data_IF_832403897834
#
_entry.id   IF_832403897834
#
_cell.length_a   1.000
_cell.length_b   1.000
_cell.length_c   1.000
_cell.angle_alpha   90.00
_cell.angle_beta   90.00
_cell.angle_gamma   90.00
#
_symmetry.space_group_name_H-M   'P 1'
#
loop_
_entity.id
_entity.type
_entity.pdbx_description
1 polymer ?
#
# COMPACT_ATOMS: atom_id res chain seq x y z
N UNK A 1 -31.83 5.47 11.27
CA UNK A 1 -31.64 6.64 10.41
C UNK A 1 -30.42 7.50 11.08
N UNK A 2 -29.94 7.05 9.89
CA UNK A 2 -28.34 7.31 9.62
C UNK A 2 -28.30 8.91 9.27
N UNK A 3 -28.44 10.20 10.02
CA UNK A 3 -27.93 11.44 9.16
C UNK A 3 -26.87 11.24 7.74
N UNK A 4 -27.23 11.79 7.46
CA UNK A 4 -26.03 11.93 6.18
C UNK A 4 -24.94 12.91 6.41
N UNK A 5 -25.40 14.06 7.13
CA UNK A 5 -24.31 14.91 7.45
C UNK A 5 -23.37 14.61 8.79
N UNK A 6 -23.76 13.44 10.07
CA UNK A 6 -22.81 13.18 10.69
C UNK A 6 -21.74 12.51 10.32
N UNK A 7 -22.14 11.52 9.38
CA UNK A 7 -21.33 10.75 8.69
C UNK A 7 -20.27 11.46 7.78
N UNK A 8 -20.27 12.19 7.48
CA UNK A 8 -19.63 13.30 6.13
C UNK A 8 -18.32 13.69 7.06
N UNK A 9 -18.56 14.39 8.09
CA UNK A 9 -17.69 14.97 8.79
C UNK A 9 -17.01 14.22 9.53
N UNK A 10 -17.17 12.88 10.14
CA UNK A 10 -16.54 12.21 11.00
C UNK A 10 -15.88 11.71 9.81
N UNK A 11 -15.80 11.08 8.75
CA UNK A 11 -15.18 10.38 7.56
C UNK A 11 -13.87 11.66 7.70
N UNK A 12 -14.36 12.87 6.77
CA UNK A 12 -13.36 13.48 6.59
C UNK A 12 -12.67 13.56 8.07
N UNK A 13 -12.85 13.84 9.25
CA UNK A 13 -11.80 13.69 10.21
C UNK A 13 -11.02 12.48 10.64
N UNK A 14 -11.78 11.63 10.30
CA UNK A 14 -11.15 10.42 10.49
C UNK A 14 -9.91 10.30 9.51
N UNK A 15 -10.34 10.58 8.48
CA UNK A 15 -9.06 10.58 6.97
C UNK A 15 -7.88 11.40 7.38
N UNK A 16 -7.92 12.47 7.85
CA UNK A 16 -7.01 13.17 8.20
C UNK A 16 -6.15 13.06 9.05
N UNK A 17 -6.96 12.58 10.08
CA UNK A 17 -5.97 11.79 11.38
C UNK A 17 -5.19 10.66 10.99
N UNK A 18 -5.97 9.27 10.05
CA UNK A 18 -5.39 8.76 9.46
C UNK A 18 -4.24 8.77 8.55
N UNK A 19 -4.10 9.95 7.68
CA UNK A 19 -3.37 10.07 6.71
C UNK A 19 -2.04 10.76 7.87
N UNK A 20 -2.36 11.78 8.69
CA UNK A 20 -1.37 12.46 10.01
C UNK A 20 -0.59 10.96 10.16
N UNK A 21 -1.35 10.29 10.75
CA UNK A 21 -0.58 9.10 11.87
C UNK A 21 0.52 8.10 10.48
N UNK A 22 -0.29 8.02 9.05
CA UNK A 22 0.34 7.24 8.10
C UNK A 22 1.95 8.00 8.11
N UNK A 23 1.85 9.82 7.67
CA UNK A 23 3.34 10.12 7.58
C UNK A 23 4.03 10.29 9.01
N UNK A 24 3.60 10.55 10.24
CA UNK A 24 4.10 10.55 11.05
C UNK A 24 5.13 8.98 11.24
N UNK A 25 4.18 7.98 10.77
CA UNK A 25 4.64 6.67 11.03
C UNK A 25 5.69 6.16 10.48
N UNK A 26 5.19 6.65 8.96
CA UNK A 26 6.27 6.44 7.48
C UNK A 26 8.10 7.10 8.14
N UNK A 27 7.64 8.42 8.52
CA UNK A 27 8.82 9.38 9.03
C UNK A 27 9.74 8.66 9.85
N UNK A 28 9.02 8.16 11.17
CA UNK A 28 10.10 7.70 12.09
C UNK A 28 10.08 6.04 11.64
N UNK A 29 9.31 5.21 10.45
CA UNK A 29 10.14 4.27 10.19
C UNK A 29 11.66 4.63 9.31
N UNK A 30 11.88 5.65 8.30
CA UNK A 30 12.67 5.96 7.71
C UNK A 30 14.04 6.44 8.66
N UNK A 31 13.31 7.43 9.58
CA UNK A 31 14.69 7.20 10.58
C UNK A 31 15.07 6.24 11.33
N UNK A 32 14.11 5.36 11.60
CA UNK A 32 14.95 3.52 12.22
C UNK A 32 15.57 2.79 10.90
N UNK A 33 14.98 3.10 9.55
CA UNK A 33 15.93 2.76 8.93
C UNK A 33 17.34 2.93 8.43
N UNK A 34 17.44 4.34 8.40
CA UNK A 34 18.72 4.88 8.40
C UNK A 34 19.60 4.30 9.47
N UNK A 35 19.13 4.68 10.94
CA UNK A 35 19.83 4.21 11.73
C UNK A 35 20.62 2.83 12.08
N UNK A 36 19.18 2.09 11.81
CA UNK A 36 19.54 0.22 11.73
C UNK A 36 20.65 0.03 10.66
N UNK A 37 20.75 1.14 9.43
CA UNK A 37 22.07 0.83 8.07
C UNK A 37 21.64 -0.20 7.26
N UNK A 38 20.20 -0.78 7.61
CA UNK A 38 19.58 -1.68 6.46
C UNK A 38 17.95 -1.17 5.91
N UNK A 39 17.69 -2.24 5.02
CA UNK A 39 16.40 -1.54 4.16
C UNK A 39 15.52 -2.37 4.85
N UNK A 40 14.06 -1.84 5.82
CA UNK A 40 13.12 -2.63 6.70
C UNK A 40 11.86 -2.03 6.60
N UNK A 41 11.81 -0.89 5.63
CA UNK A 41 10.68 -0.02 5.28
C UNK A 41 9.44 -1.30 5.15
N UNK A 42 10.12 -2.34 4.33
CA UNK A 42 8.81 -3.24 3.66
C UNK A 42 8.17 -3.76 4.74
N UNK A 43 8.91 -4.44 5.55
CA UNK A 43 8.51 -4.59 7.23
C UNK A 43 7.55 -4.23 7.48
N UNK A 44 8.18 -2.78 8.24
CA UNK A 44 6.94 -2.30 8.66
C UNK A 44 5.54 -2.04 7.61
N UNK A 45 5.28 -1.84 6.57
CA UNK A 45 4.27 -2.00 6.08
C UNK A 45 3.72 -3.82 6.20
N UNK A 46 4.92 -4.74 6.61
CA UNK A 46 4.15 -6.09 6.52
C UNK A 46 3.43 -6.51 7.97
N UNK A 47 4.17 -5.35 9.05
CA UNK A 47 3.59 -5.35 10.24
C UNK A 47 2.04 -5.00 10.64
N UNK A 48 1.82 -3.87 9.24
CA UNK A 48 0.74 -2.79 8.94
C UNK A 48 -0.19 -4.11 8.82
N UNK A 49 -0.33 -4.68 7.08
CA UNK A 49 -0.99 -5.99 7.06
C UNK A 49 -1.09 -6.92 7.66
N UNK A 50 -0.13 -7.26 8.67
CA UNK A 50 -0.62 -7.86 9.75
C UNK A 50 -1.80 -7.71 10.69
N UNK A 51 -1.10 -6.36 10.97
CA UNK A 51 -2.51 -5.64 11.94
C UNK A 51 -3.65 -5.55 11.54
N UNK A 52 -4.06 -5.78 10.35
CA UNK A 52 -5.49 -5.48 9.89
C UNK A 52 -5.72 -7.16 9.37
N UNK A 53 -5.30 -7.82 9.35
CA UNK A 53 -5.47 -9.26 9.28
C UNK A 53 -6.00 -10.11 10.69
N UNK A 54 -5.03 -9.42 11.68
CA UNK A 54 -5.34 -9.61 12.97
C UNK A 54 -6.59 -9.16 13.57
N UNK A 55 -6.92 -7.77 12.98
CA UNK A 55 -8.10 -6.62 13.59
C UNK A 55 -9.38 -7.82 12.30
N UNK A 56 -9.40 -8.49 11.59
CA UNK A 56 -9.87 -8.97 10.38
C UNK A 56 -10.83 -10.19 11.41
N UNK A 57 -9.57 -10.93 11.78
CA UNK A 57 -9.63 -12.41 12.98
C UNK A 57 -10.69 -11.74 14.26
N UNK A 58 -10.03 -10.34 14.80
CA UNK A 58 -11.02 -9.81 16.01
C UNK A 58 -12.36 -9.45 15.42
N UNK A 59 -12.70 -8.86 14.37
CA UNK A 59 -13.80 -8.74 14.44
C UNK A 59 -14.83 -9.75 13.93
N UNK A 60 -14.32 -10.84 13.46
CA UNK A 60 -14.95 -12.17 12.53
C UNK A 60 -15.13 -12.82 14.32
N UNK A 61 -14.76 -12.91 15.39
CA UNK A 61 -14.73 -13.53 16.52
C UNK A 61 -15.77 -12.56 17.47
N UNK A 62 -15.77 -11.67 17.70
CA UNK A 62 -16.86 -10.38 17.85
C UNK A 62 -18.17 -10.48 17.27
N UNK A 63 -17.90 -10.87 15.80
CA UNK A 63 -19.82 -10.94 15.33
C UNK A 63 -20.19 -12.11 15.62
N UNK A 64 -19.48 -13.29 15.67
CA UNK A 64 -20.23 -14.87 16.53
C UNK A 64 -20.28 -14.18 18.02
N UNK A 65 -20.25 -13.33 18.45
CA UNK A 65 -20.76 -13.21 19.77
C UNK A 65 -21.97 -12.60 19.96
N UNK A 66 -22.88 -12.52 21.13
CA UNK A 66 -23.58 -12.11 21.54
C UNK A 66 -23.18 -10.27 22.21
N UNK A 67 -22.13 -10.24 21.75
CA UNK A 67 -21.59 -8.83 22.74
C UNK A 67 -22.33 -7.72 21.76
N UNK A 68 -22.43 -6.44 22.75
CA UNK A 68 -22.89 -5.63 21.70
C UNK A 68 -21.79 -4.69 21.12
N UNK A 69 -22.31 -4.03 20.04
CA UNK A 69 -21.03 -3.29 19.01
C UNK A 69 -20.34 -2.12 19.74
N UNK A 70 -20.61 -1.80 21.03
CA UNK A 70 -19.82 -0.63 21.48
C UNK A 70 -18.84 -1.62 22.38
N UNK A 71 -19.20 -2.60 23.10
CA UNK A 71 -18.06 -3.60 23.75
C UNK A 71 -16.89 -3.59 22.82
N UNK A 72 -16.96 -4.10 21.57
CA UNK A 72 -16.56 -4.48 20.30
C UNK A 72 -15.12 -3.49 20.05
N UNK A 73 -15.89 -1.96 20.14
CA UNK A 73 -15.31 -1.00 19.80
C UNK A 73 -14.76 -0.66 20.85
N UNK A 74 -14.75 -0.26 22.10
CA UNK A 74 -14.03 -0.06 23.47
C UNK A 74 -13.51 -0.71 23.81
N UNK A 75 -13.65 -2.23 23.09
CA UNK A 75 -12.02 -3.13 23.55
C UNK A 75 -11.04 -2.50 22.24
N UNK A 76 -11.18 -2.78 21.46
CA UNK A 76 -10.17 -2.27 20.59
C UNK A 76 -9.68 -0.74 20.48
N UNK A 77 -10.49 0.16 21.06
CA UNK A 77 -9.75 1.50 21.42
C UNK A 77 -9.01 1.26 22.73
N UNK A 78 -9.57 0.33 23.53
CA UNK A 78 -8.46 0.01 24.84
C UNK A 78 -7.42 -0.67 24.40
N UNK A 79 -7.37 -1.55 23.66
CA UNK A 79 -5.94 -2.23 23.44
C UNK A 79 -5.09 -0.96 22.28
N UNK A 80 -5.74 -0.04 21.53
CA UNK A 80 -5.10 0.68 20.55
C UNK A 80 -4.57 1.87 21.80
N UNK A 81 -5.08 1.96 22.96
CA UNK A 81 -4.72 3.34 23.70
C UNK A 81 -3.06 2.18 24.53
N UNK A 82 -3.35 1.03 24.73
CA UNK A 82 -2.10 0.38 25.22
C UNK A 82 -1.15 0.21 24.73
N UNK A 83 -1.13 -0.07 23.14
CA UNK A 83 -0.29 -0.22 22.10
C UNK A 83 0.44 1.22 21.84
N UNK A 84 -0.40 2.23 21.69
CA UNK A 84 0.29 3.51 21.87
C UNK A 84 1.34 3.94 23.13
N UNK A 85 0.03 3.85 24.40
CA UNK A 85 1.41 4.43 25.48
C UNK A 85 2.44 3.80 25.83
N UNK A 86 2.58 2.31 25.32
CA UNK A 86 3.74 1.44 25.46
C UNK A 86 4.90 1.48 24.18
N UNK A 87 4.47 2.19 23.10
CA UNK A 87 4.95 2.06 21.86
C UNK A 87 5.56 3.80 21.76
N UNK A 88 4.95 4.50 22.46
CA UNK A 88 5.50 6.17 22.68
C UNK A 88 6.75 6.14 23.11
N UNK A 89 7.44 5.02 24.12
CA UNK A 89 8.42 5.15 24.73
C UNK A 89 9.65 5.13 23.96
N UNK A 90 9.13 4.12 23.18
CA UNK A 90 10.16 3.91 21.48
C UNK A 90 10.55 5.08 20.64
N UNK A 91 9.75 5.36 20.16
CA UNK A 91 9.78 6.54 19.50
C UNK A 91 11.32 7.40 18.90
N UNK A 92 11.53 7.69 18.22
CA UNK A 92 12.69 8.70 18.08
C UNK A 92 12.57 9.91 18.46
N UNK A 93 13.11 10.75 19.44
CA UNK A 93 13.07 11.79 20.31
C UNK A 93 13.27 12.98 19.02
N UNK A 94 12.31 14.07 19.28
CA UNK A 94 12.70 15.23 18.10
C UNK A 94 14.23 15.73 17.86
N UNK A 95 15.19 15.67 19.41
CA UNK A 95 16.27 15.82 19.34
C UNK A 95 16.97 15.34 18.39
N UNK A 96 17.18 14.07 18.33
CA UNK A 96 17.93 13.64 17.15
C UNK A 96 16.98 13.65 15.51
N UNK A 97 15.88 13.71 15.57
CA UNK A 97 15.54 13.93 14.20
C UNK A 97 15.71 15.55 13.98
N UNK A 98 15.62 16.20 14.78
CA UNK A 98 16.29 17.99 14.67
C UNK A 98 17.90 17.70 14.18
N UNK A 99 18.71 17.05 14.93
CA UNK A 99 19.81 16.91 14.21
C UNK A 99 19.96 16.47 12.99
N UNK A 100 19.29 15.97 11.97
CA UNK A 100 19.78 15.15 10.85
C UNK A 100 18.59 15.91 10.07
N UNK A 101 17.87 16.98 10.61
CA UNK A 101 17.22 18.46 9.74
C UNK A 101 17.71 19.41 9.87
N UNK A 102 19.00 19.43 10.41
CA UNK A 102 19.50 20.58 10.42
C UNK A 102 20.42 21.42 8.89
N UNK A 103 20.66 20.29 8.68
CA UNK A 103 21.50 20.54 7.19
C UNK A 103 20.55 20.41 5.72
N UNK A 104 19.32 20.47 6.26
CA UNK A 104 18.23 20.38 5.15
C UNK A 104 17.96 22.04 4.26
N UNK A 105 17.92 22.45 3.73
CA UNK A 105 17.45 22.95 2.71
C UNK A 105 15.90 23.54 3.40
N UNK A 106 15.29 25.05 3.31
CA UNK A 106 13.67 25.35 3.71
C UNK A 106 13.36 24.89 2.32
N UNK A 107 11.96 24.23 2.88
CA UNK A 107 10.85 24.22 1.72
C UNK A 107 10.78 25.43 0.73
N UNK A 108 11.24 25.13 -0.91
CA UNK A 108 10.41 25.54 -1.44
C UNK A 108 9.98 24.62 -2.73
N UNK A 109 9.50 25.24 -3.78
CA UNK A 109 8.60 24.48 -4.52
C UNK A 109 9.56 24.29 -5.47
N UNK A 110 10.78 25.09 -5.87
CA UNK A 110 11.51 24.79 -6.63
C UNK A 110 13.25 23.88 -5.99
N UNK A 111 12.80 23.97 -5.35
CA UNK A 111 13.60 22.71 -4.49
C UNK A 111 12.91 21.36 -4.19
N UNK A 112 12.09 20.74 -4.96
CA UNK A 112 11.33 19.58 -5.01
C UNK A 112 11.99 18.73 -6.13
N UNK A 113 12.96 17.28 -5.40
CA UNK A 113 13.38 16.90 -7.00
C UNK A 113 12.29 16.30 -7.59
N UNK A 114 12.83 16.24 -9.32
CA UNK A 114 11.53 15.76 -10.19
C UNK A 114 11.57 13.79 -9.80
N UNK A 115 12.65 13.46 -9.01
CA UNK A 115 12.04 11.85 -8.21
C UNK A 115 11.24 11.62 -7.83
N UNK A 116 10.59 12.66 -6.48
CA UNK A 116 9.72 12.87 -5.61
C UNK A 116 8.28 12.25 -6.72
N UNK A 117 7.77 13.12 -7.51
CA UNK A 117 6.97 12.96 -8.76
C UNK A 117 6.84 11.14 -9.34
N UNK A 118 8.09 11.01 -10.20
CA UNK A 118 8.44 9.75 -10.28
C UNK A 118 8.19 8.18 -9.34
N UNK A 119 8.46 9.02 -7.92
CA UNK A 119 8.49 7.73 -6.83
C UNK A 119 6.34 7.86 -6.52
N UNK A 120 6.38 8.89 -6.20
CA UNK A 120 4.90 9.20 -6.13
C UNK A 120 3.53 8.52 -7.49
N UNK A 121 4.10 8.42 -9.02
CA UNK A 121 3.87 8.09 -9.85
C UNK A 121 3.81 6.64 -9.44
N UNK A 122 4.68 5.67 -9.18
CA UNK A 122 4.82 4.31 -8.97
C UNK A 122 4.34 4.31 -7.87
N UNK A 123 4.15 4.67 -7.00
CA UNK A 123 3.15 4.40 -5.95
C UNK A 123 1.85 4.79 -6.06
N UNK A 124 1.27 5.84 -6.61
CA UNK A 124 -0.47 5.47 -7.73
C UNK A 124 -0.22 4.02 -8.25
N UNK A 125 0.48 3.85 -9.35
CA UNK A 125 0.32 2.49 -9.93
C UNK A 125 -0.10 1.46 -8.60
N UNK A 126 0.78 1.09 -7.87
CA UNK A 126 0.96 0.04 -6.98
C UNK A 126 -0.42 0.28 -6.09
N UNK A 127 -0.51 1.39 -5.52
CA UNK A 127 -1.70 1.49 -4.71
C UNK A 127 -3.36 1.37 -5.47
N UNK A 128 -3.26 1.87 -7.33
CA UNK A 128 -4.52 1.48 -7.97
C UNK A 128 -4.51 -0.08 -8.06
N UNK A 129 -3.09 -0.52 -7.88
CA UNK A 129 -3.72 -1.96 -8.36
C UNK A 129 -4.09 -2.87 -6.91
N UNK A 130 -3.61 -2.21 -5.88
CA UNK A 130 -3.26 -2.87 -4.82
C UNK A 130 -5.72 -2.46 -4.45
N UNK A 131 -6.11 -1.24 -4.65
CA UNK A 131 -7.77 -0.36 -4.22
C UNK A 131 -8.39 -1.62 -5.06
N UNK A 132 -7.87 -2.34 -6.68
CA UNK A 132 -7.93 -3.28 -7.69
C UNK A 132 -8.21 -4.63 -7.03
N UNK A 133 -7.44 -5.06 -6.43
CA UNK A 133 -7.19 -6.59 -5.84
C UNK A 133 -8.71 -6.43 -4.59
N UNK A 134 -8.40 -5.13 -3.92
CA UNK A 134 -9.89 -5.19 -2.66
C UNK A 134 -10.87 -5.07 -2.97
N UNK A 135 -11.18 -4.20 -4.09
CA UNK A 135 -12.58 -4.19 -4.00
C UNK A 135 -12.93 -4.97 -5.35
N UNK A 136 -12.53 -5.50 -6.19
CA UNK A 136 -12.58 -6.15 -7.54
C UNK A 136 -12.85 -7.77 -7.57
N UNK A 137 -11.38 -7.94 -6.89
CA UNK A 137 -11.48 -9.45 -6.93
C UNK A 137 -11.77 -10.35 -7.00
N UNK A 138 -13.07 -10.14 -5.91
CA UNK A 138 -13.97 -10.98 -5.54
C UNK A 138 -15.41 -10.88 -6.31
N UNK A 139 -15.40 -9.60 -6.93
CA UNK A 139 -16.53 -9.35 -8.16
C UNK A 139 -16.08 -10.23 -9.26
N UNK A 140 -14.83 -9.77 -9.82
CA UNK A 140 -13.95 -10.30 -11.04
C UNK A 140 -14.30 -11.94 -10.78
N UNK A 141 -13.89 -12.49 -9.82
CA UNK A 141 -14.01 -13.97 -9.81
C UNK A 141 -16.16 -14.80 -9.07
N UNK A 142 -16.84 -14.31 -9.42
CA UNK A 142 -18.20 -13.75 -8.85
C UNK A 142 -18.48 -13.95 -10.40
N UNK A 143 -18.40 -13.09 -11.27
CA UNK A 143 -19.14 -12.56 -12.51
C UNK A 143 -17.78 -13.14 -13.85
N UNK A 144 -16.83 -13.09 -13.75
CA UNK A 144 -16.12 -13.54 -14.97
C UNK A 144 -15.50 -15.16 -14.62
N UNK A 145 -15.18 -15.55 -13.72
CA UNK A 145 -14.65 -17.06 -13.59
C UNK A 145 -15.57 -18.33 -13.43
N UNK A 146 -16.61 -17.35 -12.41
CA UNK A 146 -17.68 -18.40 -12.08
C UNK A 146 -17.42 -19.37 -11.52
N UNK A 147 -16.10 -19.47 -10.48
CA UNK A 147 -16.15 -20.67 -9.57
C UNK A 147 -17.23 -21.08 -8.62
N UNK A 148 -17.26 -22.39 -7.62
CA UNK A 148 -18.08 -22.51 -7.02
C UNK A 148 -17.98 -21.76 -5.91
N UNK A 149 -18.93 -21.50 -5.05
CA UNK A 149 -19.19 -20.45 -4.31
C UNK A 149 -18.42 -20.23 -3.54
N UNK A 150 -17.29 -21.44 -2.32
CA UNK A 150 -16.63 -21.44 -1.80
C UNK A 150 -15.55 -20.77 -2.45
N UNK A 151 -14.73 -20.45 -3.26
CA UNK A 151 -13.92 -20.17 -4.31
C UNK A 151 -14.00 -18.80 -4.44
N UNK A 152 -15.28 -18.10 -4.37
CA UNK A 152 -15.39 -16.76 -4.73
C UNK A 152 -14.79 -15.52 -4.27
N UNK A 153 -13.61 -16.10 -3.45
CA UNK A 153 -12.63 -15.07 -2.61
C UNK A 153 -11.04 -15.23 -2.88
N UNK A 154 -11.24 -16.57 -3.56
CA UNK A 154 -9.99 -17.46 -4.17
C UNK A 154 -8.89 -15.76 -4.28
N UNK A 155 -9.13 -15.62 -5.46
CA UNK A 155 -8.46 -14.07 -5.72
C UNK A 155 -7.44 -12.80 -4.86
N UNK A 156 -8.62 -12.53 -3.95
CA UNK A 156 -8.58 -11.86 -2.89
C UNK A 156 -7.67 -12.47 -1.72
N UNK A 157 -7.65 -13.42 -1.70
CA UNK A 157 -7.30 -14.06 -0.51
C UNK A 157 -5.88 -14.34 -0.95
N UNK A 158 -5.20 -14.96 -2.24
CA UNK A 158 -4.10 -15.11 -2.69
C UNK A 158 -3.59 -13.83 -3.02
N UNK A 159 -4.21 -12.81 -3.43
CA UNK A 159 -3.40 -11.30 -3.72
C UNK A 159 -3.39 -11.05 -2.37
N UNK A 160 -3.79 -10.77 -1.24
CA UNK A 160 -3.77 -10.14 0.07
C UNK A 160 -2.51 -11.08 0.98
N UNK A 161 -2.69 -12.65 0.82
CA UNK A 161 -1.68 -13.59 1.50
C UNK A 161 -0.22 -13.27 1.16
N UNK A 162 -0.21 -12.99 -0.85
CA UNK A 162 1.26 -13.05 -1.48
C UNK A 162 2.03 -11.00 -1.10
N UNK A 163 0.69 -10.35 -0.86
CA UNK A 163 1.47 -9.22 -0.30
C UNK A 163 1.80 -9.17 0.69
N UNK A 164 1.10 -9.67 1.60
CA UNK A 164 2.16 -9.67 3.27
C UNK A 164 3.05 -10.36 3.36
N UNK A 165 3.08 -11.58 2.63
CA UNK A 165 4.18 -12.25 2.37
C UNK A 165 5.77 -11.72 1.65
N UNK A 166 5.25 -10.85 0.61
CA UNK A 166 6.38 -10.03 -0.04
C UNK A 166 6.35 -8.96 0.89
N UNK A 167 5.79 -8.43 1.57
CA UNK A 167 6.50 -7.29 1.92
C UNK A 167 7.49 -7.91 2.87
N UNK A 168 7.31 -9.12 3.99
CA UNK A 168 8.56 -9.76 4.69
C UNK A 168 9.97 -9.99 4.00
N UNK A 169 9.31 -9.96 2.85
CA UNK A 169 10.63 -10.38 1.84
C UNK A 169 11.52 -9.71 1.04
N UNK A 170 10.59 -8.16 0.62
CA UNK A 170 11.02 -7.57 0.15
C UNK A 170 12.29 -6.61 0.20
N UNK A 171 12.45 -6.40 1.86
CA UNK A 171 13.69 -5.78 2.15
C UNK A 171 14.60 -6.89 1.89
N UNK A 172 14.78 -8.05 1.99
CA UNK A 172 16.17 -8.54 1.73
C UNK A 172 16.14 -8.70 -0.10
N UNK A 173 15.13 -8.97 -0.57
CA UNK A 173 15.45 -8.36 -2.03
C UNK A 173 16.65 -7.09 -2.58
N UNK A 174 15.86 -6.38 -1.68
CA UNK A 174 16.05 -5.05 -2.14
C UNK A 174 17.53 -4.60 -1.72
N UNK A 175 17.90 -5.37 -0.34
CA UNK A 175 19.49 -5.10 0.04
C UNK A 175 19.96 -5.78 -1.17
N UNK A 176 19.69 -6.89 -1.74
CA UNK A 176 20.88 -7.87 -2.53
C UNK A 176 20.74 -7.62 -3.65
N UNK A 177 19.79 -7.14 -4.40
CA UNK A 177 19.26 -6.74 -5.89
C UNK A 177 19.34 -5.24 -6.08
N UNK A 178 18.84 -4.26 -4.93
CA UNK A 178 18.66 -3.12 -5.42
C UNK A 178 17.48 -2.71 -5.23
N UNK A 179 16.59 -1.46 -4.76
CA UNK A 179 15.54 -1.12 -5.00
C UNK A 179 15.11 -0.70 -6.40
N UNK A 180 15.12 -0.55 -7.77
CA UNK A 180 15.54 0.23 -8.80
C UNK A 180 14.54 -2.07 -9.68
N UNK A 181 15.91 -2.47 -9.37
CA UNK A 181 15.57 -3.69 -9.93
C UNK A 181 14.58 -4.53 -9.24
N UNK A 182 14.09 -4.03 -7.56
CA UNK A 182 13.02 -5.22 -7.36
C UNK A 182 11.69 -4.77 -7.81
N UNK A 183 11.54 -3.23 -8.02
CA UNK A 183 10.68 -2.78 -8.38
C UNK A 183 10.30 -2.80 -10.21
N UNK A 184 11.00 -3.03 -10.64
CA UNK A 184 11.04 -3.88 -12.05
C UNK A 184 10.11 -5.20 -12.08
N UNK A 185 10.50 -6.07 -11.19
CA UNK A 185 10.27 -7.24 -11.10
C UNK A 185 9.02 -7.03 -10.50
N UNK A 186 8.46 -6.29 -9.51
CA UNK A 186 6.61 -5.98 -9.21
C UNK A 186 6.52 -5.20 -10.70
N UNK A 187 6.53 -4.40 -11.30
CA UNK A 187 5.81 -4.49 -11.97
C UNK A 187 5.81 -5.11 -12.92
N UNK A 188 6.75 -6.30 -13.59
CA UNK A 188 6.19 -7.36 -14.52
C UNK A 188 5.68 -8.57 -13.56
N UNK A 189 5.39 -8.48 -12.40
CA UNK A 189 4.27 -9.49 -11.26
C UNK A 189 3.05 -8.62 -11.90
N UNK A 190 2.89 -7.45 -11.90
CA UNK A 190 1.28 -6.87 -11.79
C UNK A 190 1.10 -6.92 -12.94
N UNK A 191 1.93 -6.82 -13.86
CA UNK A 191 1.38 -6.88 -15.25
C UNK A 191 0.87 -8.20 -16.18
N UNK A 192 1.79 -8.94 -15.72
CA UNK A 192 1.75 -10.79 -15.98
C UNK A 192 0.72 -11.31 -15.04
N UNK A 193 0.60 -11.10 -13.56
CA UNK A 193 -0.32 -11.73 -12.96
C UNK A 193 -1.74 -11.27 -13.57
N UNK A 194 -2.20 -9.95 -13.65
CA UNK A 194 -3.60 -9.25 -14.39
C UNK A 194 -3.53 -10.00 -15.62
N UNK A 195 -2.82 -9.74 -16.61
CA UNK A 195 -3.15 -10.31 -17.79
C UNK A 195 -3.20 -11.78 -17.93
N UNK A 196 -2.17 -12.79 -17.16
CA UNK A 196 -2.69 -14.38 -16.53
C UNK A 196 -4.24 -14.64 -16.10
N UNK A 197 -4.34 -13.32 -15.41
CA UNK A 197 -6.08 -13.58 -14.54
C UNK A 197 -7.10 -13.48 -15.91
N UNK A 198 -6.91 -12.03 -16.87
CA UNK A 198 -7.49 -11.83 -17.78
C UNK A 198 -7.59 -12.73 -18.70
N UNK A 199 -6.72 -13.48 -19.21
CA UNK A 199 -6.39 -14.49 -20.65
C UNK A 199 -6.65 -15.49 -20.61
N UNK A 200 -6.95 -16.36 -19.14
CA UNK A 200 -7.25 -17.80 -18.52
C UNK A 200 -8.16 -17.53 -17.46
N UNK A 201 -9.56 -16.90 -18.02
CA UNK A 201 -10.67 -16.81 -16.62
C UNK A 201 -11.04 -17.70 -15.70
N UNK A 202 -10.31 -19.11 -15.73
CA UNK A 202 -10.64 -20.62 -14.87
C UNK A 202 -10.25 -19.88 -13.29
N UNK A 203 -10.60 -20.73 -12.41
CA UNK A 203 -10.37 -20.81 -11.22
C UNK A 203 -8.52 -20.64 -10.94
N UNK A 204 -7.87 -21.33 -11.34
CA UNK A 204 -6.29 -21.56 -10.64
C UNK A 204 -5.82 -20.50 -11.45
N UNK A 205 -5.79 -20.97 -12.79
CA UNK A 205 -4.69 -19.28 -13.52
C UNK A 205 -5.01 -18.14 -12.69
N UNK A 206 -6.38 -17.52 -12.78
CA UNK A 206 -6.93 -16.24 -12.22
C UNK A 206 -6.34 -16.30 -10.79
N UNK A 207 -6.35 -17.37 -9.96
CA UNK A 207 -5.80 -17.16 -8.26
C UNK A 207 -4.29 -17.40 -8.69
N UNK A 208 -3.76 -18.21 -9.43
CA UNK A 208 -2.24 -17.89 -9.80
C UNK A 208 -1.83 -16.38 -10.01
N UNK A 209 -2.54 -15.85 -11.18
CA UNK A 209 -2.79 -14.39 -11.65
C UNK A 209 -2.24 -13.09 -10.75
N UNK A 210 -3.71 -13.67 -9.61
CA UNK A 210 -4.21 -12.18 -8.39
C UNK A 210 -2.92 -12.75 -7.70
N UNK A 211 -2.15 -13.62 -7.14
CA UNK A 211 -1.18 -14.12 -6.13
C UNK A 211 0.31 -13.22 -6.67
N UNK A 212 0.10 -13.64 -8.04
CA UNK A 212 1.69 -13.09 -8.57
C UNK A 212 1.28 -11.28 -8.44
N UNK A 213 0.34 -10.65 -8.30
CA UNK A 213 -0.15 -9.53 -8.52
C UNK A 213 0.16 -9.03 -7.02
N UNK A 214 -0.37 -9.88 -6.01
CA UNK A 214 -0.16 -9.34 -4.57
C UNK A 214 1.18 -9.30 -4.04
N UNK A 215 2.27 -10.17 -4.62
CA UNK A 215 3.71 -9.98 -4.76
C UNK A 215 4.35 -8.86 -5.51
N UNK A 216 4.00 -8.38 -6.64
CA UNK A 216 4.19 -7.20 -7.29
C UNK A 216 3.97 -5.49 -6.59
N UNK A 217 2.61 -5.41 -5.82
CA UNK A 217 2.24 -4.73 -5.02
C UNK A 217 2.82 -4.31 -3.93
N UNK A 218 3.16 -5.75 -3.58
CA UNK A 218 3.91 -5.72 -1.85
C UNK A 218 4.91 -4.81 -1.20
N UNK A 219 5.84 -4.32 -2.03
CA UNK A 219 7.03 -3.72 -2.31
C UNK A 219 7.19 -2.07 -3.10
N UNK A 220 5.83 -1.96 -3.83
CA UNK A 220 6.31 -0.92 -4.35
C UNK A 220 6.15 0.41 -3.79
N UNK A 221 5.03 0.36 -2.46
CA UNK A 221 5.05 1.63 -1.78
C UNK A 221 6.27 2.16 -1.17
N UNK A 222 6.68 0.78 -0.21
CA UNK A 222 7.59 1.14 0.84
C UNK A 222 8.82 1.66 0.34
N UNK A 223 9.50 0.81 -0.63
CA UNK A 223 10.37 1.28 -1.52
C UNK A 223 10.10 2.78 -1.63
N UNK A 224 9.51 2.75 -2.50
CA UNK A 224 9.50 4.51 -2.60
C UNK A 224 9.17 5.55 -1.85
N UNK A 225 8.65 5.21 -0.56
CA UNK A 225 8.79 6.40 0.57
C UNK A 225 10.20 5.52 1.15
N UNK A 226 10.88 4.52 1.54
CA UNK A 226 12.47 4.57 1.64
C UNK A 226 13.18 5.79 1.02
N UNK A 227 12.96 5.17 -0.22
CA UNK A 227 13.98 6.23 -1.25
C UNK A 227 13.67 8.11 -0.98
N UNK A 228 12.52 8.11 -0.87
CA UNK A 228 11.85 9.52 -0.54
C UNK A 228 12.42 10.31 0.56
N UNK A 229 12.52 9.38 1.66
CA UNK A 229 12.80 9.88 3.04
C UNK A 229 14.46 9.73 3.05
N UNK A 230 15.20 9.19 1.77
CA UNK A 230 16.73 9.48 2.18
C UNK A 230 17.23 10.10 1.27
N UNK A 231 16.56 11.09 -0.11
CA UNK A 231 17.04 11.96 -0.77
C UNK A 231 17.78 13.23 -0.39
N UNK A 232 17.45 13.50 0.90
CA UNK A 232 17.99 14.83 1.56
C UNK A 232 18.22 16.10 1.38
N UNK A 233 16.94 16.01 0.16
CA UNK A 233 16.79 17.43 -0.70
C UNK A 233 16.11 18.70 -0.33
N UNK A 234 14.97 17.68 0.49
CA UNK A 234 13.93 17.98 1.64
C UNK A 234 13.89 17.09 3.00
N UNK A 235 13.45 18.04 3.84
CA UNK A 235 12.18 17.25 4.93
C UNK A 235 12.10 15.68 4.33
N UNK A 236 12.57 14.86 5.46
CA UNK A 236 12.00 13.45 5.46
C UNK A 236 10.49 13.62 5.18
N UNK A 237 10.01 14.17 6.24
CA UNK A 237 8.60 14.20 6.10
C UNK A 237 7.70 14.63 4.80
N UNK A 238 8.88 15.69 4.45
CA UNK A 238 7.88 16.23 3.20
C UNK A 238 8.02 15.74 1.97
N UNK A 239 8.92 14.45 2.20
CA UNK A 239 9.95 14.32 0.41
C UNK A 239 8.13 12.78 0.95
N UNK A 240 7.96 12.13 1.87
CA UNK A 240 7.17 11.57 2.16
C UNK A 240 5.79 11.98 1.76
N UNK A 241 5.26 12.69 2.71
CA UNK A 241 3.98 13.66 2.57
C UNK A 241 3.46 13.40 0.59
N UNK A 242 4.44 14.33 0.36
CA UNK A 242 4.55 14.29 -1.52
C UNK A 242 4.39 13.00 -2.03
N UNK A 243 4.63 12.01 -1.44
CA UNK A 243 4.48 10.61 -2.68
C UNK A 243 3.65 9.66 -2.05
N UNK A 244 3.24 9.94 -0.90
CA UNK A 244 1.81 9.26 0.15
C UNK A 244 0.78 10.07 -1.13
N UNK A 245 1.08 11.46 -0.91
CA UNK A 245 -0.66 12.02 -1.56
C UNK A 245 -0.89 11.54 -2.49
N UNK A 246 0.32 11.42 -3.69
CA UNK A 246 0.46 11.09 -4.72
C UNK A 246 -0.06 9.16 -5.27
N UNK A 247 0.44 8.90 -4.17
CA UNK A 247 0.23 7.41 -4.14
C UNK A 247 -1.18 6.91 -3.48
N UNK A 248 -1.92 7.40 -2.64
CA UNK A 248 -2.95 7.34 -2.28
C UNK A 248 -4.12 7.77 -3.26
N UNK A 249 -4.00 8.67 -4.04
CA UNK A 249 -5.21 9.05 -4.85
C UNK A 249 -4.97 7.95 -6.06
N UNK A 250 -3.88 7.30 -6.06
CA UNK A 250 -4.71 5.93 -6.73
C UNK A 250 -5.44 4.71 -6.14
N UNK A 251 -4.98 5.11 -5.11
CA UNK A 251 -6.09 4.28 -3.91
C UNK A 251 -7.48 4.19 -4.26
N UNK A 252 -7.36 5.93 -4.29
CA UNK A 252 -8.94 6.66 -4.22
C UNK A 252 -9.66 6.06 -5.42
N UNK A 253 -8.78 6.85 -6.49
CA UNK A 253 -9.32 6.75 -7.74
C UNK A 253 -9.54 5.37 -8.47
N UNK A 254 -8.70 4.50 -8.25
CA UNK A 254 -8.76 2.83 -8.85
C UNK A 254 -10.01 2.36 -8.51
N UNK A 255 -10.30 2.28 -7.95
CA UNK A 255 -11.68 1.18 -7.57
C UNK A 255 -12.57 1.79 -8.62
N UNK A 256 -13.25 3.17 -8.46
CA UNK A 256 -14.22 4.00 -9.46
C UNK A 256 -13.61 4.00 -10.93
N UNK A 257 -12.36 4.11 -11.22
CA UNK A 257 -12.28 3.80 -12.59
C UNK A 257 -12.01 2.55 -12.73
N UNK A 258 -11.60 1.67 -12.54
CA UNK A 258 -12.22 0.09 -12.97
C UNK A 258 -13.72 -0.06 -12.98
N UNK A 259 -14.47 0.48 -12.30
CA UNK A 259 -16.26 0.06 -12.24
C UNK A 259 -16.77 0.85 -13.59
N UNK A 260 -16.06 2.22 -13.79
CA UNK A 260 -16.49 3.04 -14.69
C UNK A 260 -15.78 2.04 -16.27
N UNK A 261 -14.70 1.46 -16.42
CA UNK A 261 -14.06 0.68 -17.34
C UNK A 261 -14.81 -0.42 -17.60
N UNK A 262 -15.31 -1.29 -16.23
CA UNK A 262 -15.81 -2.37 -16.26
C UNK A 262 -17.51 -2.19 -17.11
N UNK A 263 -17.95 -1.50 -16.68
CA UNK A 263 -19.37 -0.39 -17.65
C UNK A 263 -19.49 -0.53 -18.41
N UNK A 264 -18.54 -0.08 -19.63
CA UNK A 264 -18.08 0.40 -20.85
C UNK A 264 -17.30 -1.01 -21.56
N UNK A 265 -16.66 -1.49 -20.94
CA UNK A 265 -15.72 -2.66 -21.81
C UNK A 265 -15.88 -4.11 -20.92
N UNK A 266 -16.88 -4.69 -20.30
CA UNK A 266 -16.58 -5.48 -19.16
C UNK A 266 -15.17 -5.54 -18.22
N UNK A 267 -15.08 -6.18 -17.11
CA UNK A 267 -14.32 -6.48 -15.90
C UNK A 267 -13.12 -7.30 -16.13
N UNK A 268 -13.56 -7.95 -17.40
CA UNK A 268 -12.06 -8.84 -18.00
C UNK A 268 -10.99 -7.80 -18.73
N UNK A 269 -11.55 -6.97 -19.63
CA UNK A 269 -11.03 -5.83 -20.48
C UNK A 269 -10.23 -4.65 -19.22
N UNK A 270 -11.11 -4.34 -18.65
CA UNK A 270 -11.27 -3.51 -17.11
C UNK A 270 -9.77 -3.87 -16.50
N UNK A 271 -9.80 -4.78 -16.06
CA UNK A 271 -8.19 -5.51 -15.46
C UNK A 271 -7.10 -5.12 -16.36
N UNK A 272 -7.30 -6.10 -17.96
CA UNK A 272 -6.08 -5.72 -18.90
C UNK A 272 -5.62 -4.50 -18.88
N UNK A 273 -6.23 -3.31 -18.92
CA UNK A 273 -5.81 -2.28 -18.74
C UNK A 273 -5.35 -1.51 -17.46
N UNK A 274 -5.45 -2.32 -16.23
CA UNK A 274 -5.17 -1.73 -15.04
C UNK A 274 -3.42 -2.49 -14.76
N UNK A 275 -3.18 -3.76 -15.54
CA UNK A 275 -2.58 -4.10 -15.59
C UNK A 275 -1.20 -3.38 -16.91
N UNK A 276 -1.38 -2.44 -17.15
CA UNK A 276 -0.66 -1.66 -17.71
C UNK A 276 0.25 -0.74 -16.98
N UNK A 277 -0.21 -0.44 -15.54
CA UNK A 277 0.29 0.03 -14.57
C UNK A 277 1.74 -0.42 -14.16
N UNK A 278 1.60 -1.74 -14.45
CA UNK A 278 2.89 -2.50 -13.92
C UNK A 278 3.81 -2.25 -15.03
N UNK A 279 3.92 -2.15 -16.58
CA UNK A 279 4.61 -1.42 -17.27
C UNK A 279 5.09 -0.14 -17.07
N UNK A 280 4.52 0.97 -16.37
CA UNK A 280 4.48 2.28 -15.67
C UNK A 280 5.68 1.73 -14.43
N UNK A 281 5.46 1.58 -13.96
CA UNK A 281 5.85 1.03 -12.71
C UNK A 281 7.88 0.47 -13.26
N UNK A 282 7.57 -0.54 -14.24
CA UNK A 282 8.88 -1.36 -14.44
C UNK A 282 9.27 -0.02 -14.98
N UNK A 283 8.68 0.81 -16.12
CA UNK A 283 9.95 1.46 -17.14
C UNK A 283 10.11 2.96 -16.00
N UNK A 284 9.47 3.54 -15.19
CA UNK A 284 9.76 4.35 -13.96
C UNK A 284 10.99 4.07 -13.63
N UNK A 285 10.91 2.88 -12.37
CA UNK A 285 12.06 2.02 -11.99
C UNK A 285 13.47 1.96 -12.77
N UNK A 286 12.93 1.86 -13.85
CA UNK A 286 14.60 1.99 -14.33
C UNK A 286 15.11 3.09 -14.89
N UNK A 287 14.06 4.65 -14.78
CA UNK A 287 14.93 5.73 -15.19
C UNK A 287 15.06 6.45 -13.44
N UNK A 288 14.52 5.76 -12.51
CA UNK A 288 14.66 5.96 -11.00
C UNK A 288 16.09 5.30 -10.93
N UNK A 289 16.59 4.20 -11.22
CA UNK A 289 17.55 3.61 -11.17
C UNK A 289 19.13 4.26 -11.42
N UNK A 290 18.67 4.79 -12.85
CA UNK A 290 19.90 5.65 -13.26
C UNK A 290 20.37 6.77 -12.72
N UNK A 291 19.31 7.61 -11.91
CA UNK A 291 19.42 8.72 -10.85
C UNK A 291 20.31 7.81 -9.30
N UNK A 292 20.12 7.01 -8.87
CA UNK A 292 20.32 6.64 -7.82
C UNK A 292 21.41 5.59 -8.25
N UNK A 293 22.44 5.14 -8.91
CA UNK A 293 23.34 4.46 -9.11
C UNK A 293 24.23 5.69 -9.48
#
# INVERSE_FOLDING_TARGET
>A
DWSSDVCSSDLIAFGMMANLMNIATNTQACLVEKMYGRNIMSSFHGLWSLGGFSGGIIGAIFANTLLPIDVHFGTILALSILIIAVGFRFLINDAMAKAEEEDVPKFSFKTIDPILFLLGLMGFAGMFCEGTVYDWSSVYFSSVVKPDEAFIRAGYVAGMGAMTLGRFMADGFVTKYGPARVLKVCGGLILGGLWLAAALPYLIPATLGFLLVGFGISSSVPICYSIAGKLGTIKASIAITIVSSISFFGFLVGPPVIGWLAEATGLRIAISIAACLGLMIAFVAAKVGKRLS
#
